data_IF_931892811793
#
_entry.id   IF_931892811793
#
_cell.length_a   1.000
_cell.length_b   1.000
_cell.length_c   1.000
_cell.angle_alpha   90.00
_cell.angle_beta   90.00
_cell.angle_gamma   90.00
#
_symmetry.space_group_name_H-M   'P 1'
#
loop_
_entity.id
_entity.type
_entity.pdbx_description
1 polymer ?
#
# COMPACT_ATOMS: atom_id res chain seq x y z
N UNK A 1 2.81 -1.28 14.79
CA UNK A 1 1.96 -0.15 16.10
C UNK A 1 1.64 1.23 15.41
N UNK A 2 2.33 1.65 14.66
CA UNK A 2 2.14 2.91 14.19
C UNK A 2 0.98 2.95 13.01
N UNK A 3 1.12 2.15 12.20
CA UNK A 3 -0.53 2.14 11.22
C UNK A 3 -1.83 1.82 12.15
N UNK A 4 -1.55 1.30 13.35
CA UNK A 4 -2.88 0.82 14.36
C UNK A 4 -2.95 2.01 14.59
N UNK A 5 -2.44 2.93 15.34
CA UNK A 5 -2.70 4.03 15.82
C UNK A 5 -3.01 5.13 14.61
N UNK A 6 -2.81 5.17 13.83
CA UNK A 6 -3.66 5.99 12.93
C UNK A 6 -4.88 5.31 12.16
N UNK A 7 -4.86 3.95 12.18
CA UNK A 7 -6.21 3.34 12.13
C UNK A 7 -7.46 4.00 13.40
N UNK A 8 -6.66 3.87 14.36
CA UNK A 8 -7.81 4.31 15.46
C UNK A 8 -7.91 5.75 15.50
N UNK A 9 -7.23 6.73 15.13
CA UNK A 9 -7.60 7.59 14.68
C UNK A 9 -8.30 7.97 13.58
N UNK A 10 -8.49 7.52 12.36
CA UNK A 10 -9.55 7.48 10.97
C UNK A 10 -10.61 7.04 11.66
N UNK A 11 -11.02 5.85 12.49
CA UNK A 11 -11.79 5.43 13.26
C UNK A 11 -13.05 6.57 14.04
N UNK A 12 -11.65 6.37 14.75
CA UNK A 12 -12.25 7.76 15.69
C UNK A 12 -13.02 9.23 14.94
N UNK A 13 -12.51 9.72 13.82
CA UNK A 13 -12.58 10.75 12.90
C UNK A 13 -13.94 10.83 12.26
N UNK A 14 -14.04 9.59 11.92
CA UNK A 14 -15.02 8.96 11.22
C UNK A 14 -16.18 8.54 11.86
N UNK A 15 -15.76 8.00 13.36
CA UNK A 15 -17.12 7.65 14.28
C UNK A 15 -17.64 9.12 14.71
N UNK A 16 -16.80 9.54 14.90
CA UNK A 16 -17.92 11.15 15.23
C UNK A 16 -18.25 12.16 14.69
N UNK A 17 -17.84 12.04 13.11
CA UNK A 17 -18.87 12.11 11.85
C UNK A 17 -19.64 11.95 11.56
N UNK A 18 -20.07 11.06 11.37
CA UNK A 18 -21.15 9.72 11.53
C UNK A 18 -21.90 10.47 12.44
N UNK A 19 -21.51 10.33 14.16
CA UNK A 19 -22.20 10.80 14.94
C UNK A 19 -23.23 12.23 15.38
N UNK A 20 -22.36 13.03 14.43
CA UNK A 20 -22.77 14.38 14.84
C UNK A 20 -23.67 14.69 13.52
N UNK A 21 -23.48 14.66 11.83
CA UNK A 21 -23.54 14.83 10.74
C UNK A 21 -24.55 13.91 10.05
N UNK A 22 -24.70 12.50 10.93
CA UNK A 22 -25.47 11.44 10.24
C UNK A 22 -24.57 10.91 8.83
N UNK A 23 -25.21 9.93 7.93
CA UNK A 23 -25.03 9.40 6.82
C UNK A 23 -24.52 10.29 5.84
N UNK A 24 -23.31 10.65 5.32
CA UNK A 24 -22.84 11.39 4.24
C UNK A 24 -24.41 11.49 3.40
N UNK A 25 -24.52 13.14 2.74
CA UNK A 25 -25.42 13.50 1.80
C UNK A 25 -25.06 13.25 0.55
N UNK A 26 -24.11 12.84 0.00
CA UNK A 26 -23.37 12.45 -1.28
C UNK A 26 -23.12 11.37 -1.99
N UNK A 27 -23.49 11.33 -3.62
CA UNK A 27 -23.61 10.08 -3.77
C UNK A 27 -21.89 9.84 -4.02
N UNK A 28 -21.46 8.46 -3.69
CA UNK A 28 -20.04 8.82 -3.57
C UNK A 28 -19.74 7.97 -5.00
N UNK A 29 -20.90 7.52 -6.08
CA UNK A 29 -20.30 6.94 -7.28
C UNK A 29 -19.96 8.02 -8.41
N UNK A 30 -20.43 9.10 -7.93
CA UNK A 30 -19.68 10.00 -8.82
C UNK A 30 -18.78 11.03 -8.46
N UNK A 31 -17.88 11.63 -9.08
CA UNK A 31 -16.86 12.80 -8.87
C UNK A 31 -17.21 13.60 -8.11
N UNK A 32 -18.68 14.29 -8.68
CA UNK A 32 -19.39 15.38 -8.12
C UNK A 32 -19.84 15.21 -6.45
N UNK A 33 -20.57 14.07 -6.38
CA UNK A 33 -20.64 13.84 -4.22
C UNK A 33 -19.68 13.49 -3.97
N UNK A 34 -18.12 12.77 -4.50
CA UNK A 34 -16.57 12.55 -3.99
C UNK A 34 -16.02 14.09 -3.52
N UNK A 35 -16.10 15.13 -4.75
CA UNK A 35 -15.78 16.63 -4.43
C UNK A 35 -16.48 17.20 -2.90
N UNK A 36 -17.83 16.61 -2.76
CA UNK A 36 -18.45 17.69 -2.13
C UNK A 36 -18.25 16.90 -0.66
N UNK A 37 -18.13 15.33 -0.20
CA UNK A 37 -17.52 14.81 1.11
C UNK A 37 -16.28 15.03 1.32
N UNK A 38 -15.34 15.36 0.55
CA UNK A 38 -14.01 15.85 0.77
C UNK A 38 -13.53 17.53 0.65
N UNK A 39 -14.88 18.41 0.56
CA UNK A 39 -15.05 19.77 1.47
C UNK A 39 -14.86 19.92 2.52
N UNK A 40 -15.14 18.43 3.12
CA UNK A 40 -14.80 18.66 4.60
C UNK A 40 -13.24 17.90 4.90
N UNK A 41 -12.75 19.17 5.55
CA UNK A 41 -11.53 19.06 6.19
C UNK A 41 -11.14 17.81 6.97
N UNK A 42 -11.99 17.38 7.73
CA UNK A 42 -12.07 16.21 8.84
C UNK A 42 -11.99 14.75 7.89
N UNK A 43 -13.15 14.89 6.95
CA UNK A 43 -13.23 13.57 5.96
C UNK A 43 -12.02 13.52 5.12
N UNK A 44 -11.68 14.45 4.72
CA UNK A 44 -10.27 15.13 3.93
C UNK A 44 -8.69 14.19 4.52
N UNK A 45 -8.98 14.87 6.01
CA UNK A 45 -8.02 13.93 6.93
C UNK A 45 -8.23 12.38 7.22
N UNK A 46 -9.24 12.32 7.07
CA UNK A 46 -9.57 10.31 7.26
C UNK A 46 -9.28 9.97 5.82
N UNK A 47 -9.99 10.77 5.02
CA UNK A 47 -9.12 9.82 3.76
C UNK A 47 -7.53 9.41 3.51
N UNK A 48 -7.27 10.83 3.79
CA UNK A 48 -5.81 10.97 3.94
C UNK A 48 -4.91 9.49 4.96
N UNK A 49 -5.31 9.84 6.16
CA UNK A 49 -4.67 8.60 7.00
C UNK A 49 -5.01 7.43 6.54
N UNK A 50 -6.15 7.05 5.94
CA UNK A 50 -6.44 6.23 5.31
C UNK A 50 -5.49 5.58 4.06
N UNK A 51 -4.91 6.40 3.23
CA UNK A 51 -4.14 6.08 2.58
C UNK A 51 -3.23 5.63 3.07
N UNK A 52 -2.53 6.68 4.10
CA UNK A 52 -1.07 6.09 5.15
C UNK A 52 -0.66 5.18 5.33
N UNK A 53 -1.88 4.49 6.01
CA UNK A 53 -2.19 3.31 7.00
C UNK A 53 -2.31 1.86 6.01
N UNK A 54 -2.84 2.26 4.93
CA UNK A 54 -2.83 1.81 3.75
C UNK A 54 -1.36 1.08 3.05
N UNK A 55 -0.72 2.43 2.71
CA UNK A 55 0.74 2.16 2.20
C UNK A 55 1.67 1.53 3.58
N UNK A 56 1.58 1.88 4.68
CA UNK A 56 2.19 1.28 5.28
C UNK A 56 2.11 -0.22 5.85
N UNK A 57 0.62 -0.99 5.45
CA UNK A 57 0.67 -2.21 5.33
C UNK A 57 1.02 -2.73 4.45
N UNK A 58 1.15 -2.50 3.38
CA UNK A 58 1.67 -2.71 2.33
C UNK A 58 3.11 -2.91 1.89
N UNK A 59 3.53 -1.87 2.46
CA UNK A 59 4.80 -1.67 2.77
C UNK A 59 5.65 -3.02 3.76
N UNK A 60 5.07 -2.45 4.78
CA UNK A 60 5.41 -3.80 5.56
C UNK A 60 5.09 -5.24 5.03
N UNK A 61 4.37 -5.47 4.40
CA UNK A 61 4.12 -6.92 3.46
C UNK A 61 5.05 -6.88 2.43
N UNK A 62 5.51 -5.98 1.79
CA UNK A 62 6.59 -5.85 0.73
C UNK A 62 8.19 -5.89 1.23
N UNK A 63 8.32 -5.53 2.39
CA UNK A 63 9.90 -5.55 3.31
C UNK A 63 9.85 -6.85 3.34
N UNK A 64 8.47 -7.58 4.35
CA UNK A 64 8.83 -8.84 4.56
C UNK A 64 8.74 -10.01 3.57
N UNK A 65 8.57 -9.31 2.11
CA UNK A 65 8.42 -10.77 0.83
C UNK A 65 9.94 -10.28 0.29
N UNK A 66 10.54 -9.21 -0.11
CA UNK A 66 11.40 -8.90 -0.56
C UNK A 66 12.72 -9.35 0.52
N UNK A 67 13.01 -9.16 2.21
CA UNK A 67 13.63 -10.34 2.63
C UNK A 67 13.95 -12.05 2.24
N UNK A 68 12.69 -12.27 1.96
CA UNK A 68 12.17 -13.51 1.94
C UNK A 68 12.59 -14.40 0.55
N UNK A 69 12.65 -12.75 -0.46
CA UNK A 69 13.17 -13.04 -1.68
C UNK A 69 14.90 -13.07 -1.99
N UNK A 70 15.44 -12.45 -0.97
CA UNK A 70 16.99 -12.09 -0.85
C UNK A 70 16.88 -11.12 -1.68
N UNK A 71 16.18 -9.78 -2.02
CA UNK A 71 16.23 -8.71 -2.97
C UNK A 71 17.64 -7.88 -2.58
N UNK A 72 18.03 -7.32 -3.20
CA UNK A 72 18.69 -6.53 -3.27
C UNK A 72 18.45 -4.81 -2.20
N UNK A 73 19.17 -4.80 -1.08
CA UNK A 73 18.44 -3.50 -0.54
C UNK A 73 18.60 -2.10 -1.36
N UNK A 74 18.64 -1.83 -1.72
CA UNK A 74 18.50 -0.53 -3.14
C UNK A 74 17.32 -0.95 -3.22
N UNK A 75 17.02 -1.78 -4.31
CA UNK A 75 15.48 -2.21 -5.05
C UNK A 75 14.78 -2.36 -3.91
N UNK A 76 15.14 -3.07 -2.44
CA UNK A 76 14.10 -2.86 -1.16
C UNK A 76 13.54 -1.16 -1.05
N UNK A 77 14.36 -0.97 -0.93
CA UNK A 77 14.13 0.68 -0.62
C UNK A 77 13.71 1.81 -1.32
N UNK A 78 13.97 1.75 -2.52
CA UNK A 78 12.98 2.06 -3.28
C UNK A 78 11.72 2.04 -4.00
N UNK A 79 11.12 0.12 -3.43
CA UNK A 79 10.25 -0.01 -3.32
C UNK A 79 9.07 0.46 -2.40
N UNK A 80 9.69 0.22 -1.10
CA UNK A 80 9.47 1.10 0.38
C UNK A 80 8.90 2.49 -0.25
N UNK A 81 10.02 3.61 -0.28
CA UNK A 81 9.48 4.75 -0.41
C UNK A 81 8.42 4.95 -1.50
N UNK A 82 8.92 4.47 -2.26
CA UNK A 82 7.56 4.41 -3.78
C UNK A 82 6.41 4.45 -3.35
N UNK A 83 6.03 3.33 -2.24
CA UNK A 83 5.18 2.66 -1.94
C UNK A 83 4.14 3.58 -0.56
N UNK A 84 5.28 4.21 0.09
CA UNK A 84 5.04 5.64 0.72
C UNK A 84 4.68 6.80 0.19
N UNK A 85 5.07 7.33 -1.22
CA UNK A 85 4.56 8.34 -1.53
C UNK A 85 3.53 7.99 -2.46
N UNK A 86 3.55 6.80 -3.69
CA UNK A 86 2.83 6.83 -4.01
C UNK A 86 2.16 5.14 -4.60
N UNK A 87 2.15 4.78 -3.53
CA UNK A 87 1.10 3.55 -3.12
C UNK A 87 1.51 2.25 -4.07
N UNK A 88 0.40 2.42 -5.15
CA UNK A 88 0.23 1.57 -6.15
C UNK A 88 1.64 1.74 -7.30
N UNK A 89 2.03 2.74 -7.11
CA UNK A 89 3.63 2.31 -7.89
C UNK A 89 4.98 1.67 -7.19
N UNK A 90 4.87 1.59 -6.25
CA UNK A 90 5.90 0.83 -5.36
C UNK A 90 5.41 -0.55 -5.09
N UNK A 91 4.00 -0.82 -4.84
CA UNK A 91 3.54 -1.93 -4.90
C UNK A 91 4.04 -2.90 -6.42
N UNK A 92 3.73 -1.98 -7.26
CA UNK A 92 4.15 -2.50 -9.00
C UNK A 92 5.49 -3.08 -9.11
N UNK A 93 6.19 -2.00 -9.09
CA UNK A 93 7.91 -1.99 -9.03
C UNK A 93 8.09 -3.40 -7.91
N UNK A 94 7.49 -3.57 -6.73
CA UNK A 94 7.64 -5.09 -6.25
C UNK A 94 7.03 -5.54 -6.73
N UNK A 95 6.09 -6.25 -7.44
CA UNK A 95 5.89 -7.30 -7.98
C UNK A 95 6.31 -7.50 -9.51
N UNK A 96 6.89 -6.67 -9.74
CA UNK A 96 7.59 -6.66 -10.99
C UNK A 96 9.24 -7.19 -10.81
N UNK A 97 9.39 -6.44 -9.83
CA UNK A 97 10.99 -7.18 -9.30
C UNK A 97 10.84 -8.39 -8.96
N UNK A 98 9.65 -8.70 -7.92
CA UNK A 98 9.21 -10.35 -7.82
C UNK A 98 9.03 -11.25 -9.21
N UNK A 99 8.78 -10.95 -9.69
CA UNK A 99 8.66 -11.69 -10.96
C UNK A 99 9.84 -11.98 -11.83
N UNK A 100 10.54 -11.05 -12.01
CA UNK A 100 11.77 -11.24 -13.18
C UNK A 100 13.21 -11.87 -12.10
N UNK A 101 13.41 -11.66 -10.64
CA UNK A 101 14.36 -12.48 -9.76
C UNK A 101 13.93 -14.01 -9.50
N UNK A 102 12.72 -14.46 -9.89
CA UNK A 102 12.01 -15.67 -9.77
C UNK A 102 12.40 -16.61 -11.38
N UNK A 103 12.11 -15.82 -12.36
CA UNK A 103 12.29 -16.44 -13.46
C UNK A 103 14.19 -16.25 -13.96
N UNK A 104 15.11 -15.24 -13.09
CA UNK A 104 16.28 -15.47 -13.29
C UNK A 104 16.73 -16.53 -12.27
N UNK A 105 16.32 -16.91 -11.53
CA UNK A 105 16.62 -18.33 -10.75
C UNK A 105 16.05 -19.29 -11.36
N UNK A 106 14.67 -19.39 -11.99
CA UNK A 106 14.48 -20.79 -13.25
C UNK A 106 15.57 -20.66 -14.34
N UNK A 107 15.77 -19.85 -14.76
CA UNK A 107 16.82 -19.98 -15.75
C UNK A 107 18.49 -20.61 -15.68
N UNK A 108 18.68 -20.81 -14.28
CA UNK A 108 19.78 -21.19 -14.02
C UNK A 108 19.87 -22.57 -13.47
N UNK A 109 19.07 -23.12 -13.16
CA UNK A 109 18.76 -24.53 -13.19
C UNK A 109 18.88 -25.48 -14.73
N UNK A 110 19.68 -25.08 -15.57
CA UNK A 110 19.91 -25.72 -16.95
C UNK A 110 20.54 -27.09 -16.71
N UNK A 111 20.76 -27.92 -17.59
CA UNK A 111 20.61 -29.51 -17.32
C UNK A 111 21.95 -30.23 -16.90
N UNK A 112 21.32 -30.86 -15.52
CA UNK A 112 22.36 -31.81 -14.71
C UNK A 112 23.23 -32.45 -16.10
N UNK A 113 24.59 -31.92 -15.96
CA UNK A 113 25.81 -32.45 -16.21
C UNK A 113 25.63 -33.91 -16.10
N UNK A 114 26.16 -34.96 -17.08
CA UNK A 114 25.54 -36.06 -16.98
C UNK A 114 26.96 -36.47 -15.98
N UNK A 115 26.59 -37.45 -14.88
CA UNK A 115 28.15 -37.68 -14.33
C UNK A 115 28.84 -38.76 -15.23
N UNK A 116 30.26 -39.48 -14.71
CA UNK A 116 30.52 -39.96 -15.96
C UNK A 116 30.67 -41.26 -15.51
#
# INVERSE_FOLDING_TARGET
VVPAVLAAGYAAVIGWKLSQDGPPPGDLSTIGGLKAMFADDWVFAAAWAHYLVFDMVVGAWIARDAVRLAIPWPLRTVCLVLTFLLGPVGFLLHVVTRVTLRRAVATDDGPATPTP
#
